data_IF_713605626426
#
_entry.id   IF_713605626426
#
_cell.length_a   1.000
_cell.length_b   1.000
_cell.length_c   1.000
_cell.angle_alpha   90.00
_cell.angle_beta   90.00
_cell.angle_gamma   90.00
#
_symmetry.space_group_name_H-M   'P 1'
#
loop_
_entity.id
_entity.type
_entity.pdbx_description
1 polymer ?
#
# COMPACT_ATOMS: atom_id res chain seq x y z
N UNK A 1 -7.51 1.42 10.59
CA UNK A 1 -6.11 1.46 9.84
C UNK A 1 -6.02 2.37 9.24
N UNK A 2 -4.94 3.04 9.26
CA UNK A 2 -4.35 4.15 8.70
C UNK A 2 -3.63 3.86 7.49
N UNK A 3 -3.31 3.54 6.08
CA UNK A 3 -2.77 3.24 5.29
C UNK A 3 -1.42 4.02 4.68
N UNK A 4 -0.42 3.67 5.44
CA UNK A 4 0.19 4.82 5.21
C UNK A 4 0.85 4.63 3.64
N UNK A 5 0.36 5.24 2.38
CA UNK A 5 1.32 5.01 1.16
C UNK A 5 2.46 5.93 1.86
N UNK A 6 3.29 5.27 1.44
CA UNK A 6 4.88 6.24 0.96
C UNK A 6 4.60 7.35 0.15
N UNK A 7 4.24 8.53 0.67
CA UNK A 7 3.93 9.78 -0.83
C UNK A 7 5.23 10.23 -0.52
N UNK A 8 5.84 10.67 -1.78
CA UNK A 8 6.80 10.84 -2.48
C UNK A 8 6.86 12.51 -2.07
N UNK A 9 7.95 12.98 -1.32
CA UNK A 9 7.81 14.24 -1.01
C UNK A 9 7.47 15.16 -2.57
N UNK A 10 6.15 15.30 -2.69
CA UNK A 10 6.28 16.49 -3.28
C UNK A 10 6.24 17.99 -2.53
N UNK A 11 7.41 18.68 -2.88
CA UNK A 11 7.92 19.97 -2.47
C UNK A 11 6.85 20.64 -2.60
N UNK A 12 6.04 21.08 -1.53
CA UNK A 12 4.60 22.26 -2.04
C UNK A 12 5.65 23.29 -1.42
N UNK A 13 5.76 24.22 -2.72
CA UNK A 13 6.30 25.59 -2.84
C UNK A 13 5.38 26.26 -1.95
N UNK A 14 5.09 26.27 -0.70
CA UNK A 14 4.78 27.25 0.23
C UNK A 14 4.89 28.43 0.07
N UNK A 15 3.63 29.11 -1.03
CA UNK A 15 3.50 30.33 -1.50
C UNK A 15 3.24 30.99 -0.34
N UNK A 16 4.40 32.05 0.11
CA UNK A 16 4.18 32.94 0.87
C UNK A 16 2.62 33.63 1.04
N UNK A 17 1.79 33.61 1.62
CA UNK A 17 0.10 34.25 2.00
C UNK A 17 -0.02 34.32 3.29
N UNK A 18 0.61 34.50 4.57
CA UNK A 18 0.09 34.75 5.98
C UNK A 18 1.39 35.51 6.06
N UNK A 19 1.53 37.01 6.11
CA UNK A 19 2.29 37.71 7.02
C UNK A 19 1.54 39.41 6.53
N UNK A 20 0.31 39.44 6.82
CA UNK A 20 0.27 41.12 6.74
C UNK A 20 -1.45 40.99 7.12
N UNK A 21 -1.32 41.19 8.26
CA UNK A 21 -2.86 41.66 9.27
C UNK A 21 -1.99 41.35 10.51
N UNK A 22 -2.05 42.49 11.35
CA UNK A 22 -1.51 42.88 12.49
C UNK A 22 -0.45 44.16 12.67
N UNK A 23 -0.57 45.51 11.82
CA UNK A 23 -0.24 46.64 12.55
C UNK A 23 -1.10 47.51 12.00
N UNK A 24 -1.81 47.59 13.36
CA UNK A 24 -2.67 49.30 13.52
C UNK A 24 -2.09 50.30 14.38
N UNK A 25 -1.03 51.03 13.97
CA UNK A 25 -0.80 52.25 14.69
C UNK A 25 -1.95 53.16 14.03
N UNK A 26 -2.10 54.32 15.35
CA UNK A 26 -3.24 55.17 15.65
C UNK A 26 -2.96 56.47 15.04
N UNK A 27 -3.91 56.30 13.43
CA UNK A 27 -3.22 57.89 12.75
C UNK A 27 -4.84 58.50 13.19
N UNK A 28 -4.60 59.97 13.58
CA UNK A 28 -6.35 60.63 13.48
C UNK A 28 -6.57 60.70 12.13
N UNK A 29 -8.18 60.98 11.80
CA UNK A 29 -8.97 60.96 10.92
C UNK A 29 -9.42 62.50 10.16
N UNK A 30 -9.04 62.78 9.29
CA UNK A 30 -10.24 63.92 8.87
C UNK A 30 -11.16 63.86 8.30
N UNK A 31 -11.90 64.84 8.50
CA UNK A 31 -13.53 65.18 8.25
C UNK A 31 -14.22 64.95 6.66
N UNK A 32 -13.49 65.06 6.10
CA UNK A 32 -13.89 64.42 4.69
C UNK A 32 -14.28 63.27 4.41
N UNK A 33 -14.24 62.19 4.47
CA UNK A 33 -14.03 60.98 4.67
C UNK A 33 -15.47 59.92 5.00
N UNK A 34 -15.92 60.85 5.15
CA UNK A 34 -17.68 60.17 5.54
C UNK A 34 -18.41 60.41 4.09
N UNK A 35 -17.61 61.01 2.68
CA UNK A 35 -18.66 60.15 2.08
C UNK A 35 -18.21 59.07 1.11
N UNK A 36 -16.97 58.48 1.13
CA UNK A 36 -16.61 57.56 0.80
C UNK A 36 -16.90 55.86 1.35
N UNK A 37 -17.78 56.13 2.12
CA UNK A 37 -18.00 55.02 3.01
C UNK A 37 -18.93 53.80 2.11
N UNK A 38 -20.03 54.71 1.37
CA UNK A 38 -21.08 53.80 0.95
C UNK A 38 -20.38 53.23 -0.69
N UNK A 39 -19.26 53.43 -1.06
CA UNK A 39 -18.63 53.18 -2.60
C UNK A 39 -17.83 52.04 -2.19
N UNK A 40 -17.03 51.87 -0.84
CA UNK A 40 -16.34 51.09 -0.06
C UNK A 40 -17.49 49.31 0.32
N UNK A 41 -18.56 49.98 0.64
CA UNK A 41 -19.47 48.77 0.61
C UNK A 41 -19.92 47.88 -0.63
N UNK A 42 -20.04 48.16 -1.52
CA UNK A 42 -19.89 47.49 -2.69
C UNK A 42 -18.56 46.37 -3.16
N UNK A 43 -17.38 47.60 -3.40
CA UNK A 43 -16.52 46.86 -3.61
C UNK A 43 -16.51 45.71 -2.12
N UNK A 44 -16.38 45.84 -1.26
CA UNK A 44 -16.17 44.94 -0.08
C UNK A 44 -17.06 43.43 -0.54
N UNK A 45 -18.75 43.96 -0.96
CA UNK A 45 -20.08 42.82 -1.41
C UNK A 45 -18.93 42.16 -2.92
N UNK A 46 -18.80 42.49 -3.38
CA UNK A 46 -18.33 41.92 -4.85
C UNK A 46 -16.54 41.24 -4.60
N UNK A 47 -15.82 41.61 -4.03
CA UNK A 47 -14.19 40.81 -3.63
C UNK A 47 -15.14 39.53 -2.51
N UNK A 48 -16.29 40.02 -1.74
CA UNK A 48 -16.35 38.12 -1.20
C UNK A 48 -17.14 37.73 -2.39
N UNK A 49 -17.74 37.89 -3.33
CA UNK A 49 -18.15 36.93 -4.21
C UNK A 49 -16.79 36.18 -4.96
N UNK A 50 -15.61 36.87 -5.44
CA UNK A 50 -15.19 36.64 -5.93
C UNK A 50 -13.43 35.73 -5.49
N UNK A 51 -14.25 35.24 -3.79
CA UNK A 51 -13.05 34.70 -3.09
C UNK A 51 -13.61 33.47 -3.44
N UNK A 52 -15.14 33.18 -3.40
CA UNK A 52 -15.61 31.60 -3.34
C UNK A 52 -15.04 30.82 -4.42
N UNK A 53 -13.93 31.07 -4.95
CA UNK A 53 -13.64 30.50 -6.60
C UNK A 53 -12.13 29.57 -6.37
N UNK A 54 -11.49 29.87 -5.33
CA UNK A 54 -10.19 28.80 -4.79
C UNK A 54 -10.41 27.93 -3.97
N UNK A 55 -11.57 27.21 -4.19
CA UNK A 55 -11.55 25.93 -3.59
C UNK A 55 -11.08 25.10 -4.80
N UNK A 56 -9.64 24.71 -4.42
CA UNK A 56 -9.19 23.57 -5.54
C UNK A 56 -9.57 22.44 -5.23
N UNK A 57 -10.02 21.26 -6.11
CA UNK A 57 -10.39 20.22 -6.07
C UNK A 57 -10.30 19.58 -4.51
N UNK A 58 -11.02 19.67 -3.74
CA UNK A 58 -11.10 18.57 -2.16
C UNK A 58 -10.82 17.05 -3.02
N UNK A 59 -10.20 16.26 -2.81
CA UNK A 59 -9.77 15.57 -3.31
C UNK A 59 -10.91 14.47 -2.55
N UNK A 60 -12.04 14.68 -3.08
CA UNK A 60 -13.15 13.71 -3.19
C UNK A 60 -13.08 12.06 -2.42
N UNK A 61 -13.71 12.35 -1.11
CA UNK A 61 -13.62 10.82 -0.06
C UNK A 61 -14.32 10.32 -1.38
N UNK A 62 -13.70 9.36 -2.09
CA UNK A 62 -14.72 8.31 -2.31
C UNK A 62 -16.07 8.32 -2.21
N UNK A 63 -15.96 8.16 -3.66
CA UNK A 63 -17.84 8.26 -4.33
C UNK A 63 -18.48 6.80 -4.06
N UNK A 64 -19.30 7.10 -3.11
CA UNK A 64 -19.87 5.37 -2.86
C UNK A 64 -20.14 4.92 -3.91
N UNK A 65 -20.19 3.78 -4.60
CA UNK A 65 -19.84 2.92 -5.71
C UNK A 65 -21.68 3.00 -5.39
N UNK A 66 -22.58 2.51 -5.86
CA UNK A 66 -23.78 2.55 -5.99
C UNK A 66 -24.48 1.03 -5.43
N UNK A 67 -25.17 1.15 -4.56
CA UNK A 67 -25.30 -0.60 -4.26
C UNK A 67 -26.53 -1.29 -5.15
N UNK A 68 -26.33 -2.37 -5.87
CA UNK A 68 -27.15 -2.62 -6.45
C UNK A 68 -28.55 -3.05 -5.65
N UNK A 69 -29.17 -1.95 -6.03
CA UNK A 69 -30.65 -1.82 -5.15
C UNK A 69 -32.14 -3.43 -5.52
N UNK A 70 -32.07 -3.91 -4.26
CA UNK A 70 -33.40 -4.39 -4.26
C UNK A 70 -33.37 -5.23 -2.93
N UNK A 71 -32.06 -5.68 -2.31
CA UNK A 71 -31.87 -6.27 -1.55
C UNK A 71 -31.64 -6.08 -0.05
N UNK A 72 -31.30 -4.48 -0.03
CA UNK A 72 -30.28 -4.02 0.56
C UNK A 72 -30.76 -3.61 2.11
N UNK A 73 -31.93 -3.42 1.81
CA UNK A 73 -32.92 -2.44 3.05
C UNK A 73 -32.57 -3.04 4.56
N UNK A 74 -31.95 -4.26 4.47
CA UNK A 74 -32.06 -5.03 5.95
C UNK A 74 -30.55 -5.29 6.22
N UNK A 75 -29.88 -4.80 5.67
CA UNK A 75 -28.29 -4.91 5.11
C UNK A 75 -26.93 -4.37 6.51
N UNK A 76 -26.22 -4.65 7.29
CA UNK A 76 -25.46 -4.33 8.14
C UNK A 76 -24.20 -3.82 6.95
N UNK A 77 -23.55 -2.65 7.58
CA UNK A 77 -22.65 -2.06 6.98
C UNK A 77 -21.33 -2.70 7.17
N UNK A 78 -20.16 -3.14 6.50
CA UNK A 78 -18.82 -3.35 6.70
C UNK A 78 -18.10 -2.35 6.33
N UNK A 79 -16.78 -1.86 6.80
CA UNK A 79 -15.54 -1.17 5.98
C UNK A 79 -14.52 -2.11 5.68
N UNK A 80 -13.64 -1.84 4.44
CA UNK A 80 -13.38 -2.59 3.44
C UNK A 80 -12.34 -1.85 3.63
N UNK A 81 -10.57 -2.43 3.59
CA UNK A 81 -9.64 -2.31 3.52
C UNK A 81 -8.70 -2.78 2.56
N UNK A 82 -8.03 -2.00 1.65
CA UNK A 82 -6.98 -2.99 0.58
C UNK A 82 -6.04 -3.05 1.41
N UNK A 83 -4.82 -4.40 0.92
CA UNK A 83 -4.24 -4.89 1.75
C UNK A 83 -3.11 -4.80 0.31
N UNK A 84 -3.68 -5.40 -0.73
CA UNK A 84 -2.89 -4.92 -2.10
C UNK A 84 -3.22 -3.54 -2.91
N UNK A 85 -2.50 -3.42 -3.18
CA UNK A 85 -2.91 -1.61 -3.88
C UNK A 85 -1.93 -1.07 -5.35
N UNK A 86 -0.69 -2.25 -5.46
CA UNK A 86 -0.30 -2.21 -6.88
C UNK A 86 -1.15 -3.10 -7.97
N UNK A 87 -2.39 -3.03 -8.19
CA UNK A 87 -3.02 -3.45 -9.39
C UNK A 87 -2.60 -2.56 -10.74
N UNK A 88 -2.53 -4.29 -11.67
CA UNK A 88 -2.30 -3.73 -12.96
C UNK A 88 -3.27 -4.57 -13.82
N UNK A 89 -3.07 -4.34 -14.87
CA UNK A 89 -3.95 -5.25 -15.74
C UNK A 89 -3.32 -6.83 -15.86
N UNK A 90 -3.86 -7.57 -16.52
CA UNK A 90 -3.62 -8.77 -16.11
C UNK A 90 -3.65 -9.99 -15.05
N UNK A 91 -3.37 -10.91 -14.16
CA UNK A 91 -3.16 -11.53 -13.19
C UNK A 91 -2.40 -10.85 -12.19
N UNK A 92 -3.51 -10.74 -10.60
CA UNK A 92 -2.97 -10.18 -9.80
C UNK A 92 -3.62 -10.84 -8.54
N UNK A 93 -2.69 -10.98 -7.43
CA UNK A 93 -3.12 -11.16 -5.88
C UNK A 93 -3.59 -9.95 -5.31
N UNK A 94 -4.85 -10.40 -4.86
CA UNK A 94 -5.84 -9.71 -4.57
C UNK A 94 -5.91 -9.60 -2.87
N UNK A 95 -5.41 -8.94 -2.04
CA UNK A 95 -5.67 -8.93 -0.40
C UNK A 95 -6.69 -7.84 0.10
N UNK A 96 -7.65 -8.20 1.09
CA UNK A 96 -8.31 -6.89 1.68
C UNK A 96 -8.87 -7.42 2.82
N UNK A 97 -8.95 -6.53 3.87
CA UNK A 97 -8.95 -6.18 5.31
C UNK A 97 -11.02 -6.33 5.42
N UNK A 98 -11.72 -6.42 6.10
CA UNK A 98 -13.02 -6.27 6.82
C UNK A 98 -13.25 -5.69 8.21
N UNK A 99 -13.71 -4.74 8.24
CA UNK A 99 -13.89 -4.59 9.91
C UNK A 99 -15.22 -4.17 9.98
N UNK A 100 -16.00 -4.52 11.05
CA UNK A 100 -17.51 -4.33 11.47
C UNK A 100 -17.77 -2.95 11.91
N UNK A 101 -18.78 -2.49 12.09
CA UNK A 101 -19.34 -1.36 12.65
C UNK A 101 -18.34 -0.98 13.29
N UNK A 102 -18.60 -1.90 14.64
CA UNK A 102 -17.25 -1.87 16.26
C UNK A 102 -15.51 -1.06 15.18
N UNK A 103 -15.31 -1.47 14.24
CA UNK A 103 -14.20 -1.20 14.13
C UNK A 103 -13.16 -2.68 14.34
N UNK A 104 -13.70 -3.90 14.27
CA UNK A 104 -13.59 -5.05 14.72
C UNK A 104 -13.28 -5.92 13.58
N UNK A 105 -12.02 -6.56 13.42
CA UNK A 105 -11.44 -7.92 12.50
C UNK A 105 -12.95 -8.64 12.10
N UNK A 106 -13.37 -8.76 10.66
CA UNK A 106 -14.54 -10.06 10.27
C UNK A 106 -13.37 -11.07 10.44
N UNK A 107 -13.52 -12.37 10.53
CA UNK A 107 -12.49 -13.48 10.36
C UNK A 107 -13.16 -14.88 10.39
N UNK A 108 -14.66 -14.42 9.20
CA UNK A 108 -15.10 -15.62 8.67
C UNK A 108 -14.29 -16.61 8.00
N UNK A 109 -14.25 -18.13 7.34
CA UNK A 109 -13.37 -18.63 6.94
C UNK A 109 -13.46 -18.18 5.50
N UNK A 110 -14.10 -18.00 4.92
CA UNK A 110 -14.92 -17.15 3.21
C UNK A 110 -15.92 -16.04 2.83
N UNK A 111 -15.68 -15.33 2.10
CA UNK A 111 -16.79 -14.24 2.11
C UNK A 111 -16.57 -13.53 0.64
N UNK A 112 -17.80 -13.46 -0.03
CA UNK A 112 -17.93 -13.61 -1.46
C UNK A 112 -17.32 -11.80 -1.68
N UNK A 113 -16.69 -12.42 -2.52
CA UNK A 113 -15.87 -10.80 -3.41
C UNK A 113 -16.85 -10.61 -4.87
N UNK A 114 -17.14 -9.40 -5.18
CA UNK A 114 -17.46 -9.26 -6.75
C UNK A 114 -16.86 -8.07 -7.32
N UNK A 115 -16.61 -8.30 -8.45
CA UNK A 115 -15.37 -6.99 -8.78
C UNK A 115 -16.34 -6.73 -10.06
N UNK A 116 -16.44 -5.28 -9.94
CA UNK A 116 -17.03 -4.49 -11.42
C UNK A 116 -16.30 -3.47 -11.72
N UNK A 117 -16.11 -3.01 -13.19
CA UNK A 117 -15.76 -2.25 -13.99
C UNK A 117 -16.74 -0.42 -13.25
N UNK A 118 -16.43 0.38 -13.12
CA UNK A 118 -17.35 0.99 -12.72
C UNK A 118 -16.78 2.64 -13.45
N UNK A 119 -15.84 2.88 -14.35
CA UNK A 119 -16.10 3.85 -15.18
C UNK A 119 -17.24 4.43 -15.32
N UNK A 120 -18.35 4.12 -15.73
CA UNK A 120 -19.56 4.17 -16.78
C UNK A 120 -20.38 3.41 -16.54
N UNK A 121 -21.63 4.51 -16.54
CA UNK A 121 -22.96 3.31 -15.67
C UNK A 121 -23.39 2.92 -17.29
N UNK A 122 -24.46 1.44 -17.13
CA UNK A 122 -24.44 0.42 -16.02
C UNK A 122 -23.10 0.17 -15.95
N UNK A 123 -22.86 -0.67 -14.12
CA UNK A 123 -21.46 -1.01 -13.87
C UNK A 123 -21.62 -2.75 -14.31
N UNK A 124 -20.58 -2.72 -14.98
CA UNK A 124 -20.38 -4.43 -15.54
C UNK A 124 -19.91 -4.60 -14.51
N UNK A 125 -20.70 -5.88 -13.88
CA UNK A 125 -20.06 -7.07 -13.31
C UNK A 125 -19.08 -8.11 -13.72
N UNK A 126 -17.37 -8.30 -13.30
CA UNK A 126 -16.30 -9.13 -14.26
C UNK A 126 -16.30 -10.22 -13.16
N UNK A 127 -16.36 -10.17 -12.18
CA UNK A 127 -16.09 -11.19 -11.65
C UNK A 127 -16.84 -11.49 -10.14
N UNK A 128 -17.50 -12.61 -9.76
CA UNK A 128 -17.83 -12.90 -7.91
C UNK A 128 -16.68 -14.28 -8.13
N UNK A 129 -16.17 -13.91 -6.59
CA UNK A 129 -15.80 -15.27 -6.50
C UNK A 129 -15.09 -15.54 -4.62
N UNK A 130 -15.41 -16.57 -3.78
CA UNK A 130 -15.32 -16.75 -2.72
C UNK A 130 -13.66 -16.08 -1.99
N UNK A 131 -13.36 -14.87 -1.62
CA UNK A 131 -11.92 -14.58 -0.84
C UNK A 131 -11.91 -15.41 0.45
N UNK A 132 -10.57 -16.25 0.32
CA UNK A 132 -10.52 -17.05 1.89
C UNK A 132 -9.81 -16.06 2.72
N UNK A 133 -9.87 -16.60 3.85
CA UNK A 133 -9.10 -15.59 5.11
C UNK A 133 -8.27 -16.04 5.27
N UNK A 134 -6.77 -15.34 5.33
CA UNK A 134 -5.53 -15.86 5.58
C UNK A 134 -5.28 -15.25 7.10
N UNK A 135 -4.93 -16.07 7.79
CA UNK A 135 -5.07 -15.57 9.43
C UNK A 135 -3.02 -14.94 9.51
N UNK A 136 -2.96 -13.96 9.70
CA UNK A 136 -1.06 -13.74 10.35
C UNK A 136 -0.69 -14.33 11.46
N UNK A 137 0.53 -14.29 11.08
CA UNK A 137 1.51 -15.36 12.53
C UNK A 137 1.06 -14.82 13.59
N UNK A 138 1.26 -13.23 13.62
CA UNK A 138 0.95 -12.88 15.24
C UNK A 138 -0.48 -12.24 14.93
N UNK A 139 -1.28 -12.29 16.48
CA UNK A 139 -2.54 -11.23 16.89
C UNK A 139 -3.47 -12.59 16.26
N UNK A 140 -4.60 -12.04 16.44
CA UNK A 140 -6.22 -12.29 15.50
C UNK A 140 -6.25 -11.78 14.46
N UNK A 141 -5.25 -11.00 13.58
CA UNK A 141 -5.59 -9.91 11.89
C UNK A 141 -5.55 -11.39 11.27
N UNK A 142 -6.11 -10.63 10.13
CA UNK A 142 -5.60 -11.02 8.84
C UNK A 142 -5.88 -10.59 7.50
N UNK A 143 -5.71 -11.28 6.58
CA UNK A 143 -6.67 -10.59 5.29
C UNK A 143 -7.94 -11.86 4.68
N UNK A 144 -8.30 -11.29 4.07
CA UNK A 144 -8.98 -12.32 3.39
C UNK A 144 -8.34 -12.57 1.25
N UNK A 145 -8.15 -13.46 1.14
CA UNK A 145 -7.11 -13.30 -0.42
C UNK A 145 -7.92 -13.92 -1.61
N UNK A 146 -7.45 -13.42 -2.44
CA UNK A 146 -7.98 -13.97 -3.97
C UNK A 146 -6.37 -14.26 -4.62
N UNK A 147 -6.80 -15.41 -5.32
CA UNK A 147 -5.36 -15.52 -6.16
C UNK A 147 -6.08 -15.82 -7.16
N UNK A 148 -5.06 -14.91 -8.58
CA UNK A 148 -5.39 -14.90 -9.77
C UNK A 148 -6.91 -14.34 -10.15
N UNK A 149 -6.96 -12.95 -9.36
CA UNK A 149 -8.23 -12.25 -10.22
C UNK A 149 -7.29 -11.23 -11.25
N UNK A 150 -8.37 -11.14 -12.44
CA UNK A 150 -8.22 -11.05 -13.28
C UNK A 150 -8.60 -9.43 -13.86
N UNK A 151 -7.91 -8.68 -13.46
CA UNK A 151 -8.26 -7.24 -14.56
C UNK A 151 -8.16 -6.83 -16.14
N UNK A 152 -9.37 -6.68 -16.72
CA UNK A 152 -9.16 -6.69 -18.39
C UNK A 152 -8.47 -5.15 -18.65
N UNK A 153 -9.19 -4.47 -17.94
CA UNK A 153 -8.36 -2.99 -18.54
C UNK A 153 -8.05 -2.25 -17.70
N UNK A 154 -7.69 -0.98 -17.60
CA UNK A 154 -7.19 0.13 -17.01
C UNK A 154 -8.24 1.08 -16.44
N UNK A 155 -8.45 1.61 -14.61
CA UNK A 155 -9.49 2.53 -14.40
C UNK A 155 -9.84 2.03 -13.53
N UNK A 156 -10.93 2.43 -12.91
CA UNK A 156 -11.83 2.67 -11.64
C UNK A 156 -12.31 1.56 -11.56
N UNK A 157 -12.17 0.39 -10.11
CA UNK A 157 -13.20 -0.59 -10.74
C UNK A 157 -13.52 -0.42 -8.88
N UNK A 158 -14.66 -1.68 -9.13
CA UNK A 158 -15.05 -1.45 -7.22
C UNK A 158 -15.11 -2.92 -6.98
N UNK A 159 -15.00 -3.26 -5.76
CA UNK A 159 -14.84 -4.58 -4.80
C UNK A 159 -16.34 -4.15 -3.68
N UNK A 160 -17.05 -5.41 -4.41
CA UNK A 160 -18.99 -5.17 -3.28
C UNK A 160 -17.72 -6.72 -2.51
N UNK A 161 -18.40 -6.69 -1.11
CA UNK A 161 -18.36 -7.74 0.08
C UNK A 161 -19.46 -8.20 0.44
N UNK A 162 -19.53 -8.79 0.35
CA UNK A 162 -20.96 -9.74 1.19
C UNK A 162 -20.99 -11.39 1.96
N UNK A 163 -21.37 -11.22 3.28
CA UNK A 163 -21.62 -12.71 3.82
C UNK A 163 -23.29 -12.28 4.59
N UNK A 164 -23.48 -13.82 4.92
CA UNK A 164 -24.13 -13.96 6.30
C UNK A 164 -23.60 -14.46 7.56
N UNK A 165 -23.95 -14.14 8.49
CA UNK A 165 -24.35 -15.23 9.71
C UNK A 165 -24.82 -15.50 10.23
N UNK A 166 -24.86 -17.10 10.75
CA UNK A 166 -25.88 -17.89 11.17
C UNK A 166 -26.84 -17.21 11.72
N UNK A 167 -27.01 -15.84 12.16
CA UNK A 167 -28.74 -15.62 12.27
C UNK A 167 -29.61 -15.50 11.19
N UNK A 168 -28.67 -15.29 9.98
CA UNK A 168 -29.06 -15.34 8.29
C UNK A 168 -28.80 -13.36 8.41
N UNK A 169 -28.42 -12.26 8.92
CA UNK A 169 -28.21 -11.34 8.96
C UNK A 169 -27.14 -11.17 7.71
N UNK A 170 -27.52 -10.09 6.88
CA UNK A 170 -26.19 -9.64 5.54
C UNK A 170 -25.31 -8.64 6.09
N UNK A 171 -24.68 -8.70 5.24
CA UNK A 171 -23.28 -8.08 5.45
C UNK A 171 -22.72 -7.82 4.78
N UNK A 172 -22.81 -5.97 4.46
CA UNK A 172 -22.25 -5.46 2.55
C UNK A 172 -21.11 -4.29 3.05
N UNK A 173 -20.33 -3.97 2.42
CA UNK A 173 -19.70 -3.63 1.64
C UNK A 173 -18.69 -3.42 0.68
N UNK A 174 -18.32 -2.02 0.22
CA UNK A 174 -17.76 -1.68 -1.50
C UNK A 174 -16.59 -0.73 -0.94
N UNK A 175 -15.65 -0.84 -2.07
CA UNK A 175 -14.91 0.29 -1.87
C UNK A 175 -14.40 0.10 -3.82
N UNK A 176 -13.90 1.47 -3.78
CA UNK A 176 -13.58 1.55 -5.07
C UNK A 176 -11.71 1.52 -5.23
N UNK A 177 -11.24 1.09 -5.98
CA UNK A 177 -9.51 1.29 -6.03
C UNK A 177 -9.39 1.41 -7.70
N UNK A 178 -7.98 1.76 -7.83
CA UNK A 178 -7.73 1.93 -9.31
C UNK A 178 -6.91 0.94 -9.90
N UNK A 179 -7.17 0.21 -11.26
CA UNK A 179 -6.61 -0.92 -12.19
C UNK A 179 -5.37 0.18 -12.75
N UNK A 180 -4.57 -0.13 -12.87
CA UNK A 180 -3.16 0.75 -13.99
C UNK A 180 -3.13 -0.22 -15.01
N UNK A 181 -2.30 0.56 -15.61
CA UNK A 181 -1.90 -0.12 -17.10
C UNK A 181 -0.81 -1.11 -16.94
N UNK A 182 0.32 -0.43 -16.16
CA UNK A 182 1.08 -1.46 -15.58
C UNK A 182 1.20 -1.35 -13.82
N UNK A 183 1.64 -2.55 -13.10
CA UNK A 183 2.34 -2.11 -11.91
C UNK A 183 3.32 -1.25 -11.64
N UNK A 184 3.48 -0.49 -10.62
CA UNK A 184 4.46 0.12 -10.50
C UNK A 184 5.57 -0.63 -10.02
N UNK A 185 5.64 -1.54 -9.33
CA UNK A 185 6.66 -2.63 -9.06
C UNK A 185 7.07 -3.11 -9.82
N UNK A 186 8.25 -3.95 -10.14
CA UNK A 186 8.62 -4.16 -11.11
C UNK A 186 7.70 -5.84 -11.59
N UNK A 187 6.93 -5.85 -12.82
CA UNK A 187 6.03 -7.09 -13.63
C UNK A 187 6.68 -8.34 -13.64
N UNK A 188 5.87 -9.03 -13.22
CA UNK A 188 6.31 -10.48 -13.83
C UNK A 188 6.59 -10.41 -15.15
N UNK A 189 7.61 -11.05 -15.51
CA UNK A 189 8.11 -11.35 -16.67
C UNK A 189 9.24 -9.81 -16.83
N UNK A 190 9.74 -9.21 -16.08
CA UNK A 190 10.48 -8.18 -16.31
C UNK A 190 11.55 -8.70 -15.94
N UNK A 191 12.62 -8.29 -15.92
CA UNK A 191 14.31 -8.15 -15.56
C UNK A 191 14.26 -7.33 -14.12
N UNK A 192 14.97 -8.56 -13.34
CA UNK A 192 14.60 -7.43 -12.25
C UNK A 192 16.09 -6.43 -11.66
N UNK A 193 15.49 -5.25 -11.69
CA UNK A 193 16.72 -4.39 -10.77
C UNK A 193 18.12 -5.05 -10.52
N UNK A 194 19.22 -4.67 -11.13
CA UNK A 194 20.83 -5.03 -11.05
C UNK A 194 20.96 -4.35 -9.55
N UNK A 195 20.31 -4.40 -9.02
CA UNK A 195 20.65 -3.32 -7.44
C UNK A 195 21.81 -3.40 -6.44
N UNK A 196 22.32 -2.86 -5.97
CA UNK A 196 23.63 -3.00 -5.17
C UNK A 196 23.08 -2.74 -3.69
N UNK A 197 22.24 -3.67 -2.39
CA UNK A 197 22.40 -3.58 -1.32
C UNK A 197 23.44 -3.56 -0.13
N UNK A 198 23.20 -2.88 0.65
CA UNK A 198 23.83 -2.97 1.62
C UNK A 198 24.15 -4.56 1.98
N UNK A 199 25.63 -5.50 2.47
CA UNK A 199 25.56 -6.56 2.68
C UNK A 199 27.26 -6.75 3.97
N UNK A 200 26.71 -7.83 4.95
CA UNK A 200 28.03 -8.03 5.77
C UNK A 200 29.12 -7.99 5.04
N UNK A 201 29.15 -8.24 3.69
CA UNK A 201 30.43 -8.91 2.82
C UNK A 201 30.97 -7.51 2.60
N UNK A 202 30.29 -6.19 2.04
CA UNK A 202 30.74 -5.45 1.62
C UNK A 202 31.35 -4.42 2.83
N UNK A 203 31.41 -5.03 4.24
CA UNK A 203 31.63 -4.61 5.53
C UNK A 203 31.00 -3.00 5.90
N UNK A 204 29.58 -3.51 5.59
CA UNK A 204 28.22 -3.04 6.51
C UNK A 204 28.25 -3.60 8.46
N UNK A 205 27.71 -3.24 9.22
CA UNK A 205 27.26 -3.49 10.03
C UNK A 205 26.13 -4.37 10.12
N UNK A 206 25.64 -5.06 11.18
CA UNK A 206 24.25 -6.05 10.51
C UNK A 206 22.60 -5.07 11.78
N UNK A 207 23.34 -3.83 11.81
CA UNK A 207 22.88 -2.74 13.09
C UNK A 207 22.51 -1.95 11.67
N UNK A 208 23.29 -1.67 10.64
CA UNK A 208 23.05 -0.75 9.48
C UNK A 208 22.37 -1.57 8.05
N UNK A 209 22.41 -2.59 8.62
CA UNK A 209 21.72 -3.28 6.83
C UNK A 209 20.32 -3.56 7.71
N UNK A 210 19.27 -4.06 8.89
CA UNK A 210 18.38 -4.01 9.60
C UNK A 210 18.10 -4.18 10.58
N UNK A 211 16.63 -3.59 11.12
CA UNK A 211 15.73 -3.49 11.87
C UNK A 211 15.63 -4.92 12.44
N UNK A 212 15.97 -5.81 12.34
CA UNK A 212 15.57 -7.40 13.03
C UNK A 212 15.64 -7.40 14.36
N UNK A 213 15.70 -7.72 15.07
CA UNK A 213 15.78 -8.20 16.84
C UNK A 213 17.01 -8.97 16.75
N UNK A 214 16.42 -10.07 15.96
CA UNK A 214 17.20 -11.64 15.53
C UNK A 214 17.56 -11.57 13.76
N UNK A 215 18.58 -11.07 13.28
CA UNK A 215 18.69 -10.95 11.80
C UNK A 215 19.52 -12.29 11.89
N UNK A 216 19.03 -13.20 10.33
CA UNK A 216 19.46 -14.13 10.05
C UNK A 216 20.60 -13.73 9.38
N UNK A 217 22.05 -13.94 9.09
CA UNK A 217 23.08 -13.62 8.84
C UNK A 217 23.30 -13.80 6.98
N UNK A 218 22.73 -15.19 6.13
CA UNK A 218 22.65 -15.62 5.08
C UNK A 218 21.52 -14.76 4.52
N UNK A 219 20.65 -13.85 5.19
CA UNK A 219 19.78 -12.93 4.18
C UNK A 219 20.67 -11.64 3.76
N UNK A 220 21.91 -11.21 4.70
CA UNK A 220 22.81 -10.35 4.42
C UNK A 220 24.10 -10.21 3.80
N UNK A 221 24.29 -11.48 2.83
CA UNK A 221 25.60 -11.99 2.39
C UNK A 221 25.62 -11.66 0.93
N UNK A 222 24.63 -11.37 0.22
CA UNK A 222 24.55 -11.22 -0.69
C UNK A 222 24.12 -10.15 -1.58
N UNK A 223 24.46 -9.04 -2.57
CA UNK A 223 23.83 -8.18 -3.02
C UNK A 223 22.39 -9.06 -4.14
N UNK A 224 22.15 -7.87 -4.55
CA UNK A 224 20.88 -8.58 -5.29
C UNK A 224 21.85 -8.97 -7.10
N UNK A 225 22.41 -7.93 -7.18
CA UNK A 225 23.57 -7.82 -8.41
C UNK A 225 24.31 -9.08 -7.94
N UNK A 226 24.27 -9.32 -7.39
CA UNK A 226 25.40 -11.06 -7.28
C UNK A 226 24.28 -12.30 -7.48
N UNK A 227 23.26 -12.04 -6.57
CA UNK A 227 22.28 -13.16 -6.76
C UNK A 227 21.21 -13.53 -8.03
N UNK A 228 21.26 -12.77 -8.94
CA UNK A 228 20.72 -12.93 -9.87
C UNK A 228 21.29 -12.98 -11.13
N UNK A 229 22.76 -13.11 -10.86
CA UNK A 229 24.49 -13.31 -12.02
C UNK A 229 24.14 -14.91 -11.30
N UNK A 230 23.64 -15.67 -10.24
CA UNK A 230 23.82 -16.72 -10.17
C UNK A 230 22.84 -17.51 -11.16
N UNK A 231 23.33 -19.32 -11.04
CA UNK A 231 22.54 -20.14 -12.20
C UNK A 231 21.62 -20.62 -10.98
N UNK A 232 21.17 -19.40 -9.76
CA UNK A 232 19.79 -19.95 -8.88
C UNK A 232 19.08 -19.11 -8.53
N UNK A 233 17.57 -19.68 -8.89
CA UNK A 233 16.77 -18.36 -8.42
C UNK A 233 16.56 -17.57 -7.10
N UNK A 234 16.03 -16.64 -6.87
CA UNK A 234 16.64 -15.45 -5.84
C UNK A 234 15.34 -15.19 -5.17
N UNK A 235 14.70 -15.60 -4.06
CA UNK A 235 13.66 -14.63 -3.47
C UNK A 235 14.17 -13.63 -2.81
N UNK A 236 13.60 -12.30 -3.29
CA UNK A 236 13.96 -11.23 -2.11
C UNK A 236 12.65 -10.52 -1.77
N UNK A 237 12.87 -10.27 -0.57
CA UNK A 237 11.51 -9.69 0.74
C UNK A 237 11.86 -7.91 0.82
N UNK A 238 11.17 -7.09 0.31
CA UNK A 238 11.80 -5.87 1.65
C UNK A 238 10.38 -5.89 2.22
N UNK A 239 11.34 -5.58 3.58
CA UNK A 239 10.54 -5.08 4.56
C UNK A 239 11.01 -4.30 5.67
N UNK A 240 10.55 -3.75 6.82
CA UNK A 240 11.11 -3.28 7.89
C UNK A 240 10.79 -3.88 9.54
N UNK A 241 11.51 -4.91 9.71
CA UNK A 241 11.37 -5.99 10.84
C UNK A 241 10.20 -5.05 12.34
N UNK A 242 11.43 -4.38 12.65
CA UNK A 242 11.20 -3.69 13.84
C UNK A 242 10.29 -2.06 13.59
N UNK A 243 9.65 -1.71 12.66
CA UNK A 243 9.14 -0.37 12.10
C UNK A 243 8.57 -0.82 11.38
N UNK A 244 7.46 -2.21 10.97
CA UNK A 244 6.13 -1.89 9.99
C UNK A 244 4.95 -2.06 11.30
N UNK A 245 4.22 -1.00 10.57
CA UNK A 245 3.06 -0.92 10.81
C UNK A 245 2.30 -2.06 11.18
N UNK A 246 1.83 -2.88 9.97
CA UNK A 246 0.88 -4.16 10.05
C UNK A 246 1.48 -5.24 10.87
N UNK A 247 2.40 -4.83 11.42
CA UNK A 247 3.66 -5.85 12.34
C UNK A 247 3.18 -7.59 11.49
N UNK A 248 3.36 -7.04 10.06
CA UNK A 248 3.98 -8.02 9.70
C UNK A 248 4.87 -8.92 9.01
N UNK A 249 5.82 -7.71 8.89
CA UNK A 249 7.32 -7.98 8.14
C UNK A 249 7.82 -8.58 8.93
N UNK A 250 8.14 -8.58 10.28
CA UNK A 250 9.11 -9.55 11.39
C UNK A 250 8.53 -10.71 11.22
N UNK A 251 7.04 -11.42 11.23
CA UNK A 251 6.38 -12.61 10.72
C UNK A 251 7.14 -12.95 9.23
N UNK A 252 7.19 -12.15 8.48
CA UNK A 252 7.53 -12.37 7.16
C UNK A 252 9.31 -12.56 6.93
N UNK A 253 9.84 -12.13 7.50
CA UNK A 253 11.34 -12.51 7.17
C UNK A 253 11.46 -14.04 7.93
N UNK A 254 10.83 -14.13 9.03
CA UNK A 254 10.83 -15.53 10.12
C UNK A 254 10.58 -16.57 8.86
N UNK A 255 9.57 -16.48 8.39
CA UNK A 255 9.09 -17.47 7.07
C UNK A 255 10.30 -17.37 6.03
N UNK A 256 10.60 -16.49 5.45
CA UNK A 256 11.38 -16.26 4.87
C UNK A 256 13.00 -16.91 5.07
N UNK A 257 13.31 -16.51 6.03
CA UNK A 257 14.68 -17.23 7.02
C UNK A 257 14.07 -19.02 7.05
N UNK A 258 12.95 -19.47 7.99
CA UNK A 258 12.91 -20.88 7.77
C UNK A 258 12.81 -21.42 6.14
N UNK A 259 12.28 -21.06 5.22
CA UNK A 259 12.24 -21.73 4.02
C UNK A 259 13.71 -21.47 3.51
N UNK A 260 14.92 -20.63 3.74
CA UNK A 260 15.89 -20.31 3.48
C UNK A 260 16.75 -21.42 4.13
N UNK A 261 16.51 -22.01 5.26
CA UNK A 261 17.20 -23.36 5.80
C UNK A 261 16.91 -24.50 4.75
N UNK A 262 15.85 -24.51 4.58
CA UNK A 262 15.59 -25.66 3.49
C UNK A 262 16.14 -26.06 1.71
N UNK A 263 15.93 -24.60 1.94
CA UNK A 263 16.35 -24.85 -0.15
C UNK A 263 17.82 -23.80 -0.33
N UNK A 264 18.64 -23.01 0.78
CA UNK A 264 19.69 -22.48 0.30
C UNK A 264 20.69 -23.21 -0.34
N UNK A 265 20.78 -24.52 -0.59
CA UNK A 265 22.06 -25.10 -1.80
C UNK A 265 20.77 -25.02 -3.00
N UNK A 266 19.91 -24.93 -3.45
CA UNK A 266 19.03 -24.51 -4.63
C UNK A 266 18.66 -22.80 -4.93
N UNK A 267 18.73 -22.41 -4.31
CA UNK A 267 17.93 -20.88 -4.09
C UNK A 267 19.10 -19.77 -3.33
N UNK A 268 18.86 -18.34 -3.83
CA UNK A 268 19.35 -17.48 -3.10
C UNK A 268 18.03 -16.74 -2.13
N UNK A 269 18.64 -15.99 -0.94
CA UNK A 269 17.53 -15.64 -0.20
C UNK A 269 18.16 -14.19 0.33
N UNK A 270 17.12 -13.08 -0.03
CA UNK A 270 17.80 -11.64 0.52
C UNK A 270 16.74 -11.00 1.23
N UNK A 271 17.05 -10.46 2.21
CA UNK A 271 16.33 -9.21 2.77
C UNK A 271 17.26 -8.01 2.62
N UNK A 272 16.29 -7.21 2.04
CA UNK A 272 16.09 -6.02 2.35
C UNK A 272 15.39 -4.74 2.98
N UNK A 273 16.19 -3.95 4.04
CA UNK A 273 15.39 -2.90 5.24
C UNK A 273 14.78 -1.82 3.94
N UNK A 274 13.49 -1.15 4.50
CA UNK A 274 12.54 -0.49 3.74
C UNK A 274 13.79 1.07 4.39
N UNK A 275 14.13 0.78 5.32
CA UNK A 275 15.10 2.36 6.12
C UNK A 275 16.40 2.01 5.58
N UNK A 276 17.20 3.16 4.87
CA UNK A 276 18.58 3.11 4.90
C UNK A 276 19.25 3.41 5.95
N UNK A 277 18.44 3.96 7.71
CA UNK A 277 19.00 3.81 8.38
C UNK A 277 18.33 4.01 9.69
N UNK A 278 18.31 2.00 9.75
CA UNK A 278 17.42 1.34 10.32
C UNK A 278 17.79 1.87 12.50
N UNK A 279 19.34 2.25 12.58
CA UNK A 279 20.10 1.99 13.29
C UNK A 279 20.15 3.55 14.49
N UNK A 280 19.88 4.78 13.66
CA UNK A 280 19.82 5.90 14.22
C UNK A 280 18.44 6.25 14.30
N UNK A 281 17.04 5.19 13.67
CA UNK A 281 15.89 5.88 14.15
C UNK A 281 15.62 5.18 15.17
N UNK A 282 15.77 4.41 16.10
CA UNK A 282 15.66 4.27 17.71
C UNK A 282 14.29 4.44 17.68
N UNK A 283 13.38 4.06 17.22
CA UNK A 283 11.65 4.00 16.95
C UNK A 283 10.89 5.48 16.63
N UNK A 284 11.85 6.50 16.89
CA UNK A 284 11.51 7.55 15.51
C UNK A 284 11.57 7.81 14.67
N UNK A 285 10.31 8.01 13.71
CA UNK A 285 9.77 7.99 12.30
C UNK A 285 10.50 9.25 11.80
N UNK A 286 10.62 10.21 12.42
CA UNK A 286 11.34 11.76 12.26
C UNK A 286 12.31 11.26 11.66
N UNK A 287 13.18 10.82 12.02
CA UNK A 287 14.61 10.80 11.19
C UNK A 287 14.72 9.51 10.18
N UNK A 288 13.71 8.76 9.98
CA UNK A 288 13.09 8.23 9.01
C UNK A 288 14.04 8.34 7.73
N UNK A 289 15.20 7.53 6.90
CA UNK A 289 15.45 7.63 5.75
C UNK A 289 15.00 6.39 4.77
N UNK A 290 14.11 7.18 3.53
CA UNK A 290 13.55 5.64 3.04
C UNK A 290 15.18 5.16 1.94
N UNK A 291 15.41 3.52 2.12
CA UNK A 291 16.01 3.22 1.25
C UNK A 291 15.83 3.14 -0.05
N UNK A 292 17.32 3.94 -0.82
CA UNK A 292 16.86 4.11 -2.11
C UNK A 292 16.75 3.12 -2.90
N UNK A 293 16.69 1.53 -2.52
CA UNK A 293 16.14 0.24 -3.63
C UNK A 293 14.57 0.92 -3.01
N UNK A 294 14.15 1.19 -2.53
CA UNK A 294 12.25 1.21 -2.27
C UNK A 294 11.81 2.14 -3.81
N UNK A 295 12.45 3.42 -4.16
CA UNK A 295 12.45 4.22 -5.38
C UNK A 295 12.71 3.59 -6.21
N UNK A 296 14.08 2.76 -6.71
CA UNK A 296 14.51 2.03 -7.89
C UNK A 296 13.20 0.69 -8.10
N UNK A 297 13.03 0.12 -7.28
CA UNK A 297 11.90 -0.93 -6.98
C UNK A 297 10.67 -0.52 -7.01
N UNK A 298 10.57 0.76 -6.75
CA UNK A 298 9.13 1.87 -7.37
C UNK A 298 8.38 1.15 -6.26
N UNK A 299 8.68 0.85 -5.09
CA UNK A 299 7.52 0.15 -3.94
C UNK A 299 6.76 0.85 -2.99
N UNK A 300 5.72 1.17 -2.57
CA UNK A 300 4.88 1.92 -2.35
C UNK A 300 4.27 1.48 -0.90
N UNK A 301 4.60 0.24 -0.64
CA UNK A 301 3.97 -0.68 0.40
C UNK A 301 5.03 -1.75 1.30
N UNK A 302 5.05 -2.14 2.67
CA UNK A 302 5.85 -3.41 2.76
C UNK A 302 4.68 -4.26 3.75
N UNK A 303 5.21 -5.67 4.04
CA UNK A 303 6.15 -6.04 2.82
C UNK A 303 5.97 -6.24 1.73
N UNK A 304 7.03 -6.44 0.65
CA UNK A 304 6.97 -6.45 -0.34
C UNK A 304 8.02 -7.98 -0.68
N UNK A 305 7.75 -9.01 -1.67
CA UNK A 305 8.07 -10.12 -1.67
C UNK A 305 8.29 -10.52 -3.50
N UNK A 306 9.26 -10.51 -4.13
CA UNK A 306 9.62 -11.09 -5.40
C UNK A 306 10.40 -12.61 -5.23
N UNK A 307 9.88 -13.41 -6.65
CA UNK A 307 10.68 -14.32 -6.96
C UNK A 307 11.40 -14.30 -8.35
N UNK A 308 12.60 -14.20 -8.44
CA UNK A 308 13.64 -13.97 -9.88
C UNK A 308 13.68 -15.50 -9.96
N UNK A 309 13.93 -15.93 -11.30
CA UNK A 309 14.79 -16.82 -11.80
C UNK A 309 15.97 -16.99 -11.86
N UNK A 310 16.60 -18.51 -12.53
CA UNK A 310 18.09 -18.33 -13.01
C UNK A 310 18.28 -17.09 -13.79
N UNK A 311 17.73 -16.80 -14.79
CA UNK A 311 17.79 -15.54 -15.49
C UNK A 311 17.38 -14.63 -15.28
N UNK A 312 17.69 -13.88 -14.09
CA UNK A 312 17.13 -12.57 -13.50
C UNK A 312 15.49 -12.07 -13.97
N UNK A 313 14.65 -13.21 -14.39
CA UNK A 313 13.25 -12.96 -14.32
C UNK A 313 12.65 -12.78 -13.04
N UNK A 314 12.05 -11.96 -13.20
CA UNK A 314 10.76 -11.82 -11.90
C UNK A 314 9.37 -12.90 -12.52
N UNK A 315 9.16 -13.70 -11.94
CA UNK A 315 8.53 -15.06 -11.87
C UNK A 315 7.16 -14.71 -11.39
N UNK A 316 7.23 -14.09 -9.52
CA UNK A 316 6.70 -13.61 -8.73
C UNK A 316 6.78 -12.78 -8.16
N UNK A 317 5.46 -12.68 -7.61
CA UNK A 317 5.34 -11.22 -6.74
C UNK A 317 4.42 -10.55 -5.87
N UNK A 318 4.66 -10.45 -5.00
CA UNK A 318 3.87 -10.48 -3.58
C UNK A 318 3.80 -9.33 -2.73
N UNK A 319 2.70 -8.51 -2.76
CA UNK A 319 2.28 -7.18 -1.85
C UNK A 319 1.30 -7.69 -0.67
N UNK A 320 2.38 -7.30 0.84
CA UNK A 320 1.86 -7.91 1.90
C UNK A 320 2.50 -9.02 2.27
N UNK A 321 1.29 -9.49 2.98
CA UNK A 321 2.17 -10.89 3.82
C UNK A 321 1.65 -11.76 2.89
N UNK A 322 2.60 -13.08 2.98
CA UNK A 322 2.99 -13.78 2.12
C UNK A 322 3.15 -15.17 2.61
N UNK A 323 2.22 -16.20 3.04
CA UNK A 323 2.34 -17.54 3.87
C UNK A 323 3.38 -18.15 3.00
N UNK A 324 3.70 -19.19 3.66
CA UNK A 324 4.85 -20.23 3.32
C UNK A 324 4.79 -21.37 2.04
N UNK A 325 3.47 -21.48 2.55
CA UNK A 325 3.07 -22.47 1.43
C UNK A 325 2.81 -21.63 -0.09
N UNK A 326 2.48 -20.18 -0.07
CA UNK A 326 2.17 -19.56 -1.34
C UNK A 326 4.07 -19.56 -1.59
N UNK A 327 4.95 -19.29 -0.99
CA UNK A 327 6.14 -19.00 -1.25
C UNK A 327 7.01 -20.19 -1.90
N UNK A 328 6.68 -21.49 -1.02
CA UNK A 328 7.47 -22.69 -1.39
C UNK A 328 6.38 -22.89 -2.79
N UNK A 329 5.72 -22.67 -3.12
CA UNK A 329 5.00 -23.54 -4.40
C UNK A 329 5.52 -22.63 -5.54
N UNK A 330 5.73 -21.28 -5.01
CA UNK A 330 6.19 -20.48 -6.18
C UNK A 330 7.81 -20.59 -6.65
N UNK A 331 8.49 -21.38 -5.59
CA UNK A 331 10.22 -21.41 -5.49
C UNK A 331 10.29 -22.73 -6.19
N UNK A 332 9.52 -23.60 -5.82
CA UNK A 332 9.54 -25.14 -5.75
C UNK A 332 9.11 -24.72 -7.59
N UNK A 333 8.51 -24.57 -8.82
CA UNK A 333 8.33 -24.64 -9.93
C UNK A 333 9.75 -23.83 -10.17
N UNK A 334 10.89 -23.28 -9.58
CA UNK A 334 12.38 -23.08 -10.81
C UNK A 334 12.90 -23.66 -10.24
N UNK A 335 13.04 -24.90 -8.88
CA UNK A 335 14.13 -25.78 -8.98
C UNK A 335 14.08 -27.35 -8.69
N UNK A 336 12.46 -27.40 -9.37
CA UNK A 336 12.46 -28.91 -9.89
C UNK A 336 12.82 -28.62 -11.64
#
# INVERSE_FOLDING_TARGET
>A
MNNILYKPDLKLKRTRCFKMLFELDTVRIPTWVLLIKSLHLLIVGTCLVLLSSCFGPELDETTPVPILSSSVEQSHQIKIGLATIDLAIGNNRFAFGILDKESKPVRLPSVRATFMFIENEPYEVKSQRNAQFIRWPTGKSGVYLLEDVIFDKEGNWGLLVDYSDDSGDIYVGQISFEVKKRSSAPAIGEIAPNSINKTVNNGFKLSEITSSPEPDLDLYSLTIQEAVNTEKPTLIVFASPAFCQTATCGPQIKIVSNIKDIYKNAANFIHIEVFDNPSEMQGNFSKAKISPLMEEWSLVSEPFTFIVDKDGIITRKFEGFTTSDELVSALKKLIE
#
